data_IF_512791776473
#
_entry.id   IF_512791776473
#
_cell.length_a   1.000
_cell.length_b   1.000
_cell.length_c   1.000
_cell.angle_alpha   90.00
_cell.angle_beta   90.00
_cell.angle_gamma   90.00
#
_symmetry.space_group_name_H-M   'P 1'
#
loop_
_entity.id
_entity.type
_entity.pdbx_description
1 polymer ?
#
# COMPACT_ATOMS: atom_id res chain seq x y z
N UNK A 1 -12.25 -9.73 6.41
CA UNK A 1 -12.89 -10.96 7.02
C UNK A 1 -14.23 -10.73 7.65
N UNK A 2 -14.55 -9.80 8.65
CA UNK A 2 -15.19 -9.11 9.95
C UNK A 2 -16.42 -8.82 9.01
N UNK A 3 -15.95 -7.69 8.24
CA UNK A 3 -17.36 -7.08 7.58
C UNK A 3 -17.59 -8.04 6.18
N UNK A 4 -16.63 -8.40 5.85
CA UNK A 4 -17.74 -9.76 4.81
C UNK A 4 -18.48 -10.45 5.79
N UNK A 5 -18.69 -11.29 6.89
CA UNK A 5 -19.11 -11.86 7.28
C UNK A 5 -20.49 -11.14 8.22
N UNK A 6 -20.05 -10.36 8.34
CA UNK A 6 -21.30 -9.66 9.42
C UNK A 6 -22.33 -9.32 8.24
N UNK A 7 -22.00 -8.58 6.95
CA UNK A 7 -23.21 -8.63 5.66
C UNK A 7 -23.48 -9.56 5.57
N UNK A 8 -23.18 -10.87 4.76
CA UNK A 8 -23.76 -11.65 5.20
C UNK A 8 -24.61 -12.54 5.69
N UNK A 9 -24.48 -12.39 7.15
CA UNK A 9 -25.36 -12.89 8.17
C UNK A 9 -26.87 -11.64 7.94
N UNK A 10 -26.62 -10.52 7.77
CA UNK A 10 -27.36 -9.70 7.10
C UNK A 10 -28.29 -10.14 5.70
N UNK A 11 -27.79 -10.99 5.08
CA UNK A 11 -28.21 -11.00 3.49
C UNK A 11 -28.00 -9.81 2.21
N UNK A 12 -26.79 -9.16 3.20
CA UNK A 12 -26.27 -7.69 2.32
C UNK A 12 -25.57 -8.42 1.42
N UNK A 13 -25.58 -8.16 0.23
CA UNK A 13 -24.14 -8.56 -0.42
C UNK A 13 -23.24 -7.34 -0.88
N UNK A 14 -22.15 -7.71 -0.24
CA UNK A 14 -21.17 -6.30 0.05
C UNK A 14 -20.28 -6.07 -1.30
N UNK A 15 -20.34 -5.29 -1.53
CA UNK A 15 -19.10 -4.84 -2.52
C UNK A 15 -18.02 -3.50 -2.28
N UNK A 16 -16.76 -4.36 -2.19
CA UNK A 16 -15.57 -3.88 -1.69
C UNK A 16 -15.02 -3.01 -2.89
N UNK A 17 -14.77 -1.68 -2.61
CA UNK A 17 -14.34 -0.86 -3.48
C UNK A 17 -12.50 -0.39 -3.01
N UNK A 18 -11.42 -0.40 -4.40
CA UNK A 18 -10.30 0.15 -4.22
C UNK A 18 -10.43 1.38 -4.29
N UNK A 19 -10.37 2.27 -3.27
CA UNK A 19 -9.70 3.69 -4.09
C UNK A 19 -8.35 4.31 -4.25
N UNK A 20 -8.18 5.32 -4.88
CA UNK A 20 -6.61 5.17 -5.06
C UNK A 20 -5.42 5.38 -4.33
N UNK A 21 -5.56 4.52 -3.06
CA UNK A 21 -4.88 4.76 -1.98
C UNK A 21 -4.23 2.76 -1.41
N UNK A 22 -5.65 2.51 -2.68
CA UNK A 22 -5.33 0.82 -2.10
C UNK A 22 -4.06 0.54 -2.79
N UNK A 23 -3.74 -0.78 -2.43
CA UNK A 23 -2.74 -1.63 -2.96
C UNK A 23 -2.64 -2.04 -4.18
N UNK A 24 -3.88 -2.39 -4.75
CA UNK A 24 -3.58 -2.75 -6.17
C UNK A 24 -3.77 -1.73 -7.08
N UNK A 25 -4.45 -0.62 -6.69
CA UNK A 25 -3.91 0.84 -7.82
C UNK A 25 -2.83 1.67 -7.60
N UNK A 26 -1.94 1.15 -6.66
CA UNK A 26 -0.63 2.07 -6.54
C UNK A 26 0.30 1.25 -5.80
N UNK A 27 0.97 0.70 -6.89
CA UNK A 27 1.82 -0.51 -7.13
C UNK A 27 2.39 -1.09 -5.46
N UNK A 28 1.38 -1.98 -5.45
CA UNK A 28 1.60 -3.13 -4.48
C UNK A 28 1.88 -4.61 -5.25
N UNK A 29 2.13 -4.46 -6.12
CA UNK A 29 2.81 -5.39 -6.57
C UNK A 29 2.06 -5.29 -7.92
N UNK A 30 2.08 -6.59 -8.82
CA UNK A 30 1.19 -6.96 -10.38
C UNK A 30 0.08 -7.18 -10.03
N UNK A 31 -1.19 -6.36 -10.37
CA UNK A 31 -2.40 -6.27 -10.50
C UNK A 31 -3.05 -7.93 -9.75
N UNK A 32 -2.70 -8.79 -10.53
CA UNK A 32 -2.76 -10.08 -10.46
C UNK A 32 -2.65 -10.80 -8.96
N UNK A 33 -1.71 -10.72 -8.32
CA UNK A 33 -1.01 -11.29 -7.02
C UNK A 33 -1.62 -10.07 -6.24
N UNK A 34 -2.40 -8.99 -5.98
CA UNK A 34 -2.72 -8.21 -5.41
C UNK A 34 -4.27 -8.22 -5.18
N UNK A 35 -5.00 -8.85 -6.25
CA UNK A 35 -5.95 -9.09 -6.56
C UNK A 35 -5.92 -10.84 -5.47
N UNK A 36 -5.37 -11.81 -6.29
CA UNK A 36 -5.32 -12.69 -5.19
C UNK A 36 -4.98 -12.57 -3.55
N UNK A 37 -4.62 -11.83 -3.44
CA UNK A 37 -4.14 -11.14 -1.91
C UNK A 37 -4.82 -10.86 -0.98
N UNK A 38 -6.40 -10.28 -1.84
CA UNK A 38 -7.43 -9.71 -0.92
C UNK A 38 -7.86 -10.63 -0.20
N UNK A 39 -8.38 -10.85 1.18
CA UNK A 39 -9.11 -11.60 1.63
C UNK A 39 -10.33 -12.96 1.36
N UNK A 40 -10.02 -13.58 1.88
CA UNK A 40 -11.26 -14.70 1.18
C UNK A 40 -12.52 -13.86 1.67
N UNK A 41 -13.73 -14.17 -0.07
CA UNK A 41 -15.02 -13.52 -0.09
C UNK A 41 -14.43 -11.98 -0.02
N UNK A 42 -13.46 -11.38 -0.24
CA UNK A 42 -13.75 -9.78 -0.59
C UNK A 42 -13.81 -9.50 -2.02
N UNK A 43 -13.58 -10.82 -2.64
CA UNK A 43 -13.81 -10.58 -4.36
C UNK A 43 -14.97 -11.56 -4.72
N UNK A 44 -15.86 -11.34 -5.00
CA UNK A 44 -16.96 -11.94 -5.20
C UNK A 44 -17.58 -12.04 -6.96
N UNK A 45 -17.01 -12.40 -7.64
CA UNK A 45 -17.37 -11.96 -9.11
C UNK A 45 -16.61 -10.70 -9.87
N UNK A 46 -16.87 -9.78 -9.09
CA UNK A 46 -16.51 -8.65 -9.03
C UNK A 46 -15.23 -7.94 -8.54
N UNK A 47 -14.92 -6.53 -8.87
CA UNK A 47 -13.67 -5.96 -8.40
C UNK A 47 -14.07 -4.46 -8.83
N UNK A 48 -13.72 -3.51 -8.10
CA UNK A 48 -13.73 -1.94 -8.66
C UNK A 48 -12.53 -1.05 -8.31
N UNK A 49 -11.89 -0.92 -9.06
CA UNK A 49 -10.46 0.00 -8.70
C UNK A 49 -10.40 1.64 -9.08
N UNK A 50 -9.95 2.26 -8.09
CA UNK A 50 -9.86 3.66 -9.36
C UNK A 50 -8.04 3.94 -8.97
N UNK A 51 -7.56 3.59 -10.19
CA UNK A 51 -6.23 4.02 -10.47
C UNK A 51 -6.10 5.76 -10.65
N UNK A 52 -5.06 6.26 -10.51
CA UNK A 52 -4.57 7.48 -11.00
C UNK A 52 -4.76 7.56 -12.55
N UNK A 53 -4.75 9.14 -13.06
CA UNK A 53 -4.98 9.30 -14.56
C UNK A 53 -3.55 8.69 -14.98
N UNK A 54 -2.40 8.88 -14.82
CA UNK A 54 -1.05 8.30 -15.38
C UNK A 54 -0.95 7.14 -15.28
N UNK A 55 -1.40 6.25 -14.18
CA UNK A 55 -1.47 5.00 -14.23
C UNK A 55 -2.61 4.22 -15.72
N UNK A 56 -3.37 4.48 -15.96
CA UNK A 56 -4.77 4.68 -16.48
C UNK A 56 -4.04 5.11 -17.98
N UNK A 57 -3.45 6.22 -18.11
CA UNK A 57 -2.97 6.83 -19.47
C UNK A 57 -1.90 4.96 -19.62
N UNK A 58 -0.73 4.83 -19.09
CA UNK A 58 0.50 3.90 -19.55
C UNK A 58 0.08 2.53 -19.22
N UNK A 59 -1.43 2.11 -18.74
CA UNK A 59 -1.82 0.98 -18.70
C UNK A 59 -2.80 0.36 -20.08
N UNK A 60 -3.13 1.93 -20.48
CA UNK A 60 -5.26 1.44 -21.15
C UNK A 60 -4.60 2.49 -22.75
N UNK A 61 -3.70 3.33 -22.79
CA UNK A 61 -3.42 4.18 -24.05
C UNK A 61 -2.93 2.71 -25.32
N UNK A 62 -2.44 1.97 -25.46
CA UNK A 62 -2.27 0.73 -25.90
C UNK A 62 -3.31 0.57 -25.94
N UNK A 63 -3.92 -0.14 -27.27
CA UNK A 63 -4.79 -1.29 -27.32
C UNK A 63 -4.12 -2.51 -26.97
N UNK A 64 -2.86 -3.09 -27.34
CA UNK A 64 -2.80 -4.56 -26.97
C UNK A 64 -1.90 -4.79 -25.34
N UNK A 65 -1.62 -3.50 -25.11
CA UNK A 65 -1.53 -3.84 -23.47
C UNK A 65 -2.44 -3.68 -22.98
N UNK A 66 -3.48 -2.39 -22.79
CA UNK A 66 -5.01 -2.52 -22.32
C UNK A 66 -5.59 -3.86 -22.26
N UNK A 67 -5.60 -4.72 -23.44
CA UNK A 67 -6.48 -5.46 -23.85
C UNK A 67 -5.77 -6.72 -22.60
N UNK A 68 -4.29 -6.95 -22.77
CA UNK A 68 -3.64 -7.25 -22.07
C UNK A 68 -3.78 -7.46 -20.35
N UNK A 69 -4.10 -6.17 -20.16
CA UNK A 69 -4.32 -5.55 -18.76
C UNK A 69 -5.69 -6.03 -18.29
N UNK A 70 -6.76 -5.91 -18.93
CA UNK A 70 -8.11 -6.07 -18.47
C UNK A 70 -7.94 -8.06 -18.51
N UNK A 71 -7.43 -8.42 -19.39
CA UNK A 71 -7.34 -9.76 -19.22
C UNK A 71 -6.71 -10.34 -17.77
N UNK A 72 -5.84 -10.14 -17.53
CA UNK A 72 -5.29 -10.14 -16.48
C UNK A 72 -6.20 -9.93 -15.05
N UNK A 73 -6.73 -8.69 -15.09
CA UNK A 73 -7.45 -8.40 -14.28
C UNK A 73 -8.93 -9.19 -14.27
N UNK A 74 -9.58 -9.53 -15.04
CA UNK A 74 -10.74 -10.70 -15.20
C UNK A 74 -9.81 -12.01 -14.67
N UNK A 75 -8.52 -12.07 -15.54
CA UNK A 75 -8.54 -13.80 -14.80
C UNK A 75 -8.80 -13.46 -13.19
N UNK A 76 -7.88 -12.87 -12.78
CA UNK A 76 -7.83 -12.47 -11.59
C UNK A 76 -9.00 -12.74 -10.46
N UNK A 77 -9.74 -12.07 -11.09
CA UNK A 77 -10.79 -11.76 -9.98
C UNK A 77 -11.92 -13.08 -10.39
N UNK A 78 -11.96 -13.82 -11.31
CA UNK A 78 -12.27 -15.51 -11.79
C UNK A 78 -11.73 -16.05 -10.73
N UNK A 79 -10.31 -15.98 -10.67
CA UNK A 79 -9.63 -16.93 -9.83
C UNK A 79 -10.11 -17.12 -8.16
N UNK A 80 -9.56 -15.71 -7.97
CA UNK A 80 -10.54 -15.49 -6.87
C UNK A 80 -11.45 -15.39 -6.19
N UNK A 81 -12.76 -16.01 -7.33
CA UNK A 81 -13.83 -15.76 -6.58
C UNK A 81 -14.69 -17.54 -6.94
N UNK A 82 -14.00 -18.39 -7.92
CA UNK A 82 -14.48 -19.38 -8.26
C UNK A 82 -13.28 -20.64 -7.16
N UNK A 83 -11.91 -20.24 -7.69
CA UNK A 83 -11.17 -21.17 -7.28
C UNK A 83 -10.67 -20.73 -5.62
N UNK A 84 -11.64 -20.62 -4.43
CA UNK A 84 -10.91 -20.69 -3.32
C UNK A 84 -9.70 -21.58 -2.96
N UNK A 85 -8.66 -20.34 -2.93
CA UNK A 85 -7.87 -20.78 -2.48
C UNK A 85 -7.66 -21.66 -1.46
N UNK A 86 -7.77 -22.51 -1.02
CA UNK A 86 -8.22 -23.05 0.08
C UNK A 86 -7.85 -22.39 1.62
N UNK A 87 -8.85 -21.54 2.02
CA UNK A 87 -8.93 -21.22 3.13
C UNK A 87 -7.90 -21.15 3.77
N UNK A 88 -6.36 -21.07 3.58
CA UNK A 88 -5.28 -20.75 4.54
C UNK A 88 -5.91 -19.31 5.20
N UNK A 89 -6.59 -19.34 5.78
CA UNK A 89 -6.77 -18.62 7.20
C UNK A 89 -5.89 -18.06 7.43
N UNK A 90 -5.15 -17.02 7.70
CA UNK A 90 -3.92 -16.85 8.24
C UNK A 90 -3.57 -17.33 9.95
N UNK A 91 -3.01 -18.84 10.26
CA UNK A 91 -3.17 -19.07 11.65
C UNK A 91 -3.22 -18.06 12.08
N UNK A 92 -3.76 -17.66 14.08
CA UNK A 92 -4.12 -16.91 14.75
C UNK A 92 -2.35 -16.33 14.99
N UNK A 93 -1.69 -17.62 15.15
CA UNK A 93 -0.02 -17.31 15.60
C UNK A 93 0.30 -16.56 14.12
N UNK A 94 0.38 -16.64 13.14
CA UNK A 94 0.75 -15.61 11.79
C UNK A 94 0.25 -14.83 11.85
N UNK A 95 -1.02 -14.39 12.16
CA UNK A 95 -1.06 -12.89 12.23
C UNK A 95 -1.28 -12.17 13.56
N UNK A 96 -0.91 -12.64 14.87
CA UNK A 96 -0.32 -12.01 16.00
C UNK A 96 1.63 -11.20 15.40
N UNK A 97 2.19 -12.33 14.98
CA UNK A 97 3.08 -12.11 14.54
C UNK A 97 3.25 -11.10 13.57
N UNK A 98 2.73 -11.01 12.65
CA UNK A 98 2.46 -9.83 11.72
C UNK A 98 1.62 -8.56 12.68
N UNK A 99 1.19 -9.11 13.45
CA UNK A 99 0.78 -7.65 13.72
C UNK A 99 2.05 -6.95 15.13
N UNK A 100 2.62 -7.87 15.47
CA UNK A 100 3.73 -7.64 16.42
C UNK A 100 5.06 -6.78 15.55
N UNK A 101 4.80 -7.27 14.59
CA UNK A 101 6.01 -6.99 13.10
C UNK A 101 5.42 -5.36 13.17
N UNK A 102 4.23 -5.18 12.89
CA UNK A 102 3.86 -3.67 11.78
C UNK A 102 3.65 -2.91 13.25
N UNK A 103 3.52 -2.86 14.13
CA UNK A 103 3.79 -1.91 15.34
C UNK A 103 4.68 -1.84 15.74
N UNK A 104 5.77 -2.57 15.41
CA UNK A 104 7.22 -2.42 16.02
C UNK A 104 7.71 -1.89 14.73
N UNK A 105 7.65 -1.95 13.27
CA UNK A 105 7.61 -1.25 12.23
C UNK A 105 7.55 0.52 12.25
N UNK A 106 6.50 0.32 13.04
CA UNK A 106 5.72 1.71 12.85
C UNK A 106 5.90 2.69 14.04
N UNK A 107 6.43 1.90 15.24
CA UNK A 107 6.75 2.75 16.14
C UNK A 107 8.41 3.45 16.05
N UNK A 108 9.21 2.23 15.05
CA UNK A 108 10.17 2.68 14.31
C UNK A 108 10.67 3.91 13.88
N UNK A 109 9.70 3.37 12.53
CA UNK A 109 9.20 4.87 11.85
C UNK A 109 8.69 6.47 12.43
N UNK A 110 8.16 6.11 12.97
CA UNK A 110 7.24 7.36 13.34
C UNK A 110 8.62 7.95 14.53
N UNK A 111 9.54 7.00 15.17
CA UNK A 111 10.55 7.68 16.14
C UNK A 111 11.30 8.46 15.18
N UNK A 112 11.62 7.79 14.08
CA UNK A 112 12.96 8.76 12.70
C UNK A 112 12.03 9.94 12.61
N UNK A 113 11.14 9.80 11.68
CA UNK A 113 10.15 10.75 11.16
C UNK A 113 9.93 11.83 11.72
N UNK A 114 9.28 11.43 12.71
CA UNK A 114 8.56 12.65 13.56
C UNK A 114 9.00 12.72 15.04
N UNK A 115 9.71 12.03 15.73
CA UNK A 115 10.16 12.50 17.02
C UNK A 115 11.75 12.86 16.49
N UNK A 116 12.37 12.32 15.66
CA UNK A 116 13.82 12.61 16.04
C UNK A 116 13.84 14.16 15.73
N UNK A 117 14.73 14.73 16.88
CA UNK A 117 15.17 16.05 16.40
C UNK A 117 16.28 16.09 15.28
N UNK A 118 15.80 17.27 14.18
CA UNK A 118 16.24 17.68 12.63
C UNK A 118 15.83 16.48 11.69
N UNK A 119 15.46 16.16 11.74
CA UNK A 119 14.87 15.08 10.56
C UNK A 119 14.32 15.66 10.04
N UNK A 120 13.31 16.33 10.03
CA UNK A 120 12.08 17.36 9.51
C UNK A 120 13.13 18.74 8.70
N UNK A 121 14.21 18.94 9.49
CA UNK A 121 15.13 19.69 8.98
C UNK A 121 16.29 18.97 7.75
N UNK A 122 16.83 17.94 7.98
CA UNK A 122 17.15 17.61 7.25
C UNK A 122 16.50 16.59 6.10
N UNK A 123 15.20 16.64 5.98
CA UNK A 123 14.07 16.17 4.87
C UNK A 123 14.28 17.15 3.87
N UNK A 124 13.88 18.65 4.39
CA UNK A 124 14.10 19.69 3.93
C UNK A 124 15.19 20.16 3.03
N UNK A 125 16.32 20.21 3.37
CA UNK A 125 17.52 20.34 2.93
C UNK A 125 18.24 19.36 1.90
N UNK A 126 17.79 18.30 2.22
CA UNK A 126 18.16 17.34 1.56
C UNK A 126 17.71 16.42 0.30
N UNK A 127 16.59 16.94 0.23
CA UNK A 127 15.44 16.22 -1.14
C UNK A 127 15.39 17.56 -1.66
N UNK A 128 14.57 17.27 -3.05
CA UNK A 128 14.34 17.92 -4.03
C UNK A 128 13.18 18.41 -3.86
N UNK A 129 12.46 18.59 -2.85
CA UNK A 129 11.03 18.50 -2.55
C UNK A 129 10.71 19.76 -2.89
N UNK A 130 11.56 21.15 -2.60
CA UNK A 130 10.98 22.49 -3.28
C UNK A 130 10.69 22.20 -4.94
N UNK A 131 11.70 21.56 -5.71
CA UNK A 131 11.58 21.64 -7.03
C UNK A 131 10.22 20.63 -7.47
N UNK A 132 9.96 19.31 -6.58
CA UNK A 132 8.98 18.80 -6.85
C UNK A 132 7.76 19.21 -6.55
N UNK A 133 7.85 20.39 -5.66
CA UNK A 133 6.43 21.36 -5.57
C UNK A 133 6.37 22.19 -6.10
N UNK A 134 6.82 22.63 -7.27
CA UNK A 134 6.59 23.59 -8.34
C UNK A 134 6.57 22.47 -9.66
N UNK A 135 6.21 21.34 -9.84
CA UNK A 135 5.98 20.61 -10.87
C UNK A 135 4.36 20.03 -10.67
N UNK A 136 4.15 20.17 -12.28
CA UNK A 136 2.49 19.67 -12.02
C UNK A 136 2.64 18.33 -11.84
N UNK A 137 2.59 17.80 -11.00
CA UNK A 137 2.54 16.35 -10.76
C UNK A 137 1.71 15.66 -9.67
N UNK A 138 0.63 15.79 -10.49
CA UNK A 138 -0.75 15.26 -9.83
C UNK A 138 -1.81 16.22 -9.84
N UNK A 139 -2.94 16.36 -9.43
CA UNK A 139 -3.77 17.69 -9.67
C UNK A 139 -4.17 18.38 -8.25
N UNK A 140 -3.11 17.75 -7.45
CA UNK A 140 -3.05 18.85 -6.33
C UNK A 140 -1.99 19.29 -5.74
N UNK A 141 -1.99 20.35 -5.07
CA UNK A 141 -0.75 21.62 -4.55
C UNK A 141 0.32 20.04 -4.05
N UNK A 142 1.25 20.40 -3.57
CA UNK A 142 2.40 19.68 -2.66
C UNK A 142 2.10 19.24 -1.34
N UNK A 143 1.34 20.04 -0.67
CA UNK A 143 0.97 20.40 0.47
C UNK A 143 -0.21 20.76 0.87
N UNK A 144 -0.83 19.94 2.05
CA UNK A 144 -2.13 20.57 2.78
C UNK A 144 -2.45 21.92 2.73
N UNK A 145 -1.33 22.76 3.47
CA UNK A 145 -1.16 23.85 4.09
C UNK A 145 -0.35 24.79 3.68
N UNK A 146 0.78 26.02 4.24
CA UNK A 146 1.41 26.42 4.13
C UNK A 146 2.26 26.26 5.21
N UNK A 147 2.96 25.07 5.27
CA UNK A 147 3.55 24.83 6.66
C UNK A 147 4.52 24.02 5.59
N UNK A 148 5.86 23.75 6.48
CA UNK A 148 7.06 23.42 6.57
C UNK A 148 6.71 21.77 7.41
N UNK A 149 5.84 21.28 7.53
CA UNK A 149 5.82 20.03 8.68
C UNK A 149 5.27 19.11 8.04
N UNK A 150 6.25 17.60 8.04
CA UNK A 150 5.94 16.55 7.20
C UNK A 150 4.02 15.79 7.56
N UNK A 151 3.77 16.29 8.28
CA UNK A 151 2.21 16.13 8.17
C UNK A 151 1.35 16.79 7.38
N UNK A 152 1.81 17.92 6.79
CA UNK A 152 1.12 18.69 5.73
C UNK A 152 1.34 18.11 4.64
N UNK A 153 2.48 17.50 4.34
CA UNK A 153 2.91 17.05 2.99
C UNK A 153 1.82 15.80 2.38
N UNK A 154 1.70 16.05 1.18
CA UNK A 154 0.69 14.35 0.05
C UNK A 154 2.01 13.67 0.46
N UNK A 155 1.07 12.60 -0.31
CA UNK A 155 1.82 11.52 -0.52
C UNK A 155 2.86 11.06 -1.34
N UNK A 156 2.25 12.11 -2.64
CA UNK A 156 3.13 11.88 -4.02
C UNK A 156 4.71 13.03 -3.66
N UNK A 157 4.73 13.88 -3.08
CA UNK A 157 5.52 14.91 -2.18
C UNK A 157 6.71 14.03 -1.61
N UNK A 158 6.18 13.34 -0.40
CA UNK A 158 6.33 13.08 0.21
C UNK A 158 7.42 11.60 -0.29
N UNK A 159 6.68 10.73 -1.09
CA UNK A 159 7.63 9.23 -1.38
C UNK A 159 8.34 9.72 -2.91
N UNK A 160 7.80 10.28 -3.50
CA UNK A 160 8.85 11.23 -4.72
C UNK A 160 9.82 11.83 -4.76
N UNK A 161 10.31 12.65 -3.38
CA UNK A 161 11.26 13.25 -2.84
C UNK A 161 12.12 12.62 -2.35
N UNK A 162 12.15 11.26 -1.87
CA UNK A 162 13.11 10.08 -1.43
C UNK A 162 13.41 9.25 -2.67
N UNK A 163 12.38 8.98 -3.78
CA UNK A 163 12.72 8.64 -4.93
C UNK A 163 14.07 9.06 -5.44
N UNK A 164 13.78 10.21 -5.56
CA UNK A 164 14.38 11.04 -6.40
C UNK A 164 15.68 10.84 -5.52
N UNK A 165 16.15 10.28 -4.63
CA UNK A 165 17.56 10.76 -3.82
C UNK A 165 17.82 9.00 -3.53
N UNK A 166 16.99 8.30 -4.56
CA UNK A 166 17.08 7.10 -4.20
C UNK A 166 16.97 6.47 -2.90
N UNK A 167 16.74 6.91 -2.02
CA UNK A 167 16.24 6.65 -0.42
C UNK A 167 14.29 5.89 -0.59
N UNK A 168 14.83 4.19 -0.50
CA UNK A 168 13.31 3.64 0.24
C UNK A 168 12.51 3.69 1.48
N UNK A 169 12.87 5.19 2.11
CA UNK A 169 12.12 5.11 3.20
C UNK A 169 11.34 4.87 3.48
N UNK A 170 9.85 5.80 2.57
CA UNK A 170 9.10 5.60 3.02
C UNK A 170 7.68 4.20 2.89
N UNK A 171 8.83 3.67 2.57
CA UNK A 171 8.00 1.88 2.08
C UNK A 171 8.54 0.36 2.58
N UNK A 172 10.05 1.27 2.83
CA UNK A 172 10.40 0.09 4.00
C UNK A 172 11.49 0.32 5.35
N UNK A 173 11.23 1.51 5.97
CA UNK A 173 11.81 2.36 7.28
C UNK A 173 11.11 1.07 7.89
N UNK A 174 11.41 0.79 9.29
CA UNK A 174 11.05 0.30 10.18
C UNK A 174 11.24 -1.43 9.91
N UNK A 175 10.87 -2.16 8.70
CA UNK A 175 11.36 -3.28 8.68
C UNK A 175 11.91 -4.38 9.46
N UNK A 176 13.44 -3.52 8.88
CA UNK A 176 14.64 -4.30 9.33
C UNK A 176 14.88 -4.40 11.15
N UNK A 177 14.07 -3.40 11.49
CA UNK A 177 14.31 -2.92 13.44
C UNK A 177 13.32 -3.91 13.50
N UNK A 178 12.26 -4.09 12.79
CA UNK A 178 10.67 -5.47 13.88
C UNK A 178 11.42 -6.74 13.26
N UNK A 179 12.01 -6.71 12.65
CA UNK A 179 12.59 -7.92 12.48
C UNK A 179 13.48 -8.46 13.26
N UNK A 180 14.65 -7.93 13.53
CA UNK A 180 15.54 -7.94 14.23
C UNK A 180 15.25 -7.84 15.71
N UNK A 181 14.33 -7.09 15.89
CA UNK A 181 13.42 -7.05 17.56
C UNK A 181 12.91 -8.41 17.66
N UNK A 182 12.36 -8.99 17.02
CA UNK A 182 11.14 -9.93 16.83
C UNK A 182 12.18 -11.44 16.93
N UNK A 183 13.23 -11.72 16.33
CA UNK A 183 13.92 -12.51 16.22
C UNK A 183 15.08 -12.78 17.87
N UNK A 184 15.19 -11.53 17.84
CA UNK A 184 16.00 -11.33 19.41
C UNK A 184 15.39 -12.17 20.76
N UNK A 185 13.74 -11.93 20.44
CA UNK A 185 13.22 -12.53 20.96
C UNK A 185 12.82 -14.20 20.86
N UNK A 186 12.45 -13.78 20.01
CA UNK A 186 12.28 -15.15 18.92
C UNK A 186 13.67 -16.06 18.17
N UNK A 187 14.14 -16.92 18.25
CA UNK A 187 15.45 -16.71 17.36
C UNK A 187 14.90 -17.46 16.46
N UNK A 188 13.97 -18.89 16.43
CA UNK A 188 13.12 -19.57 15.72
C UNK A 188 12.27 -19.34 14.86
N UNK A 189 11.37 -18.33 15.45
CA UNK A 189 10.18 -17.92 15.31
C UNK A 189 10.02 -17.13 13.75
N UNK A 190 10.90 -17.09 12.59
CA UNK A 190 10.46 -17.52 11.55
C UNK A 190 10.29 -18.19 10.40
N UNK A 191 10.84 -19.35 11.16
CA UNK A 191 11.48 -20.68 10.41
C UNK A 191 10.06 -21.36 10.26
#
# INVERSE_FOLDING_TARGET
IQLVETFKQHGVVLRLFHGRGGSIGRGGGPSYQAILAQPSGAVQGQIRLTEQGEVISSKYSNPSVGRRNLEVMAAATLEATLLSHANTVPEQTQIAIMDALSQHAFQSYRHLVYDHPGFETYFFQSTVLTQIANLNIGSRPASRKKSTAIEDLRAIPWVFSWAQCRIMLPGWYGFGSAVKWYLASNPNGLL
#
